data_IF_100275305504
#
_entry.id   IF_100275305504
#
_cell.length_a   1.000
_cell.length_b   1.000
_cell.length_c   1.000
_cell.angle_alpha   90.00
_cell.angle_beta   90.00
_cell.angle_gamma   90.00
#
_symmetry.space_group_name_H-M   'P 1'
#
loop_
_entity.id
_entity.type
_entity.pdbx_description
1 polymer ?
#
# COMPACT_ATOMS: atom_id res chain seq x y z
N UNK A 1 27.31 -0.10 -7.41
CA UNK A 1 26.90 -0.09 -7.43
C UNK A 1 25.78 -0.69 -7.30
N UNK A 2 25.52 -1.10 -7.17
CA UNK A 2 23.94 -1.91 -7.00
C UNK A 2 23.14 -0.81 -7.88
N UNK A 3 23.33 -0.23 -8.26
CA UNK A 3 22.51 0.39 -8.95
C UNK A 3 21.78 0.08 -9.79
N UNK A 4 22.06 -1.09 -10.38
CA UNK A 4 21.56 -1.75 -11.53
C UNK A 4 20.00 -2.51 -10.82
N UNK A 5 20.03 -2.12 -9.63
CA UNK A 5 18.48 -2.47 -9.53
C UNK A 5 17.12 -1.68 -9.78
N UNK A 6 16.03 -2.59 -10.64
CA UNK A 6 15.26 -2.21 -11.01
C UNK A 6 14.27 -1.14 -10.00
N UNK A 7 13.35 -0.26 -9.95
CA UNK A 7 12.86 0.41 -9.12
C UNK A 7 12.44 -0.33 -8.56
N UNK A 8 12.29 0.29 -7.30
CA UNK A 8 11.37 -0.54 -6.33
C UNK A 8 9.75 -0.37 -6.25
N UNK A 9 9.11 -1.09 -5.96
CA UNK A 9 7.61 -1.42 -6.08
C UNK A 9 7.48 0.35 -5.06
N UNK A 10 7.78 0.31 -4.32
CA UNK A 10 7.42 1.58 -4.02
C UNK A 10 7.34 2.56 -4.75
N UNK A 11 8.42 2.80 -5.65
CA UNK A 11 8.78 3.86 -6.81
C UNK A 11 7.66 4.13 -7.54
N UNK A 12 7.38 2.68 -8.42
CA UNK A 12 6.29 2.32 -9.39
C UNK A 12 5.47 2.15 -8.65
N UNK A 13 4.39 2.49 -8.01
CA UNK A 13 3.40 2.88 -6.83
C UNK A 13 3.20 4.02 -7.47
N UNK A 14 3.91 4.72 -6.63
CA UNK A 14 3.92 6.58 -6.65
C UNK A 14 4.04 7.30 -8.02
N UNK A 15 4.38 6.60 -9.02
CA UNK A 15 4.72 7.15 -10.06
C UNK A 15 3.83 6.53 -11.27
N UNK A 16 2.57 5.54 -10.68
CA UNK A 16 1.42 5.17 -11.24
C UNK A 16 0.26 6.04 -10.77
N UNK A 17 0.56 6.71 -9.32
CA UNK A 17 -0.55 7.26 -8.67
C UNK A 17 -0.27 8.94 -9.83
N UNK A 18 0.98 9.21 -9.67
CA UNK A 18 1.24 10.67 -10.46
C UNK A 18 0.34 10.32 -10.85
N UNK A 19 0.59 9.31 -12.48
CA UNK A 19 0.39 9.69 -13.80
C UNK A 19 -1.40 9.56 -14.15
N UNK A 20 -1.85 8.93 -12.68
CA UNK A 20 -3.13 9.26 -12.86
C UNK A 20 -3.38 10.31 -12.08
N UNK A 21 -2.72 11.80 -12.10
CA UNK A 21 -2.65 12.85 -11.44
C UNK A 21 -3.54 12.89 -9.80
N UNK A 22 -3.23 12.44 -9.19
CA UNK A 22 -3.15 11.79 -7.84
C UNK A 22 -2.92 13.11 -7.24
N UNK A 23 -3.35 14.06 -6.40
CA UNK A 23 -2.77 14.92 -5.26
C UNK A 23 -1.86 14.26 -4.50
N UNK A 24 -1.08 15.51 -4.77
CA UNK A 24 0.61 14.65 -3.55
C UNK A 24 0.22 14.18 -2.79
N UNK A 25 -0.04 14.85 -1.99
CA UNK A 25 -0.49 14.37 -0.03
C UNK A 25 -1.58 13.17 -0.92
N UNK A 26 -2.14 12.81 -1.57
CA UNK A 26 -2.47 11.37 -1.95
C UNK A 26 -1.70 10.19 -1.89
N UNK A 27 -0.67 10.98 -2.97
CA UNK A 27 0.38 9.92 -2.99
C UNK A 27 1.11 9.44 -1.72
N UNK A 28 1.32 10.92 -1.04
CA UNK A 28 1.90 10.53 0.09
C UNK A 28 1.34 9.33 1.16
N UNK A 29 0.21 9.94 1.71
CA UNK A 29 -0.98 8.67 2.24
C UNK A 29 -0.61 7.13 1.45
N UNK A 30 -0.93 7.01 0.23
CA UNK A 30 -1.37 5.97 -0.27
C UNK A 30 -0.05 4.93 0.06
N UNK A 31 1.54 5.93 0.00
CA UNK A 31 2.70 5.17 0.34
C UNK A 31 2.91 4.86 1.75
N UNK A 32 2.55 5.20 2.76
CA UNK A 32 2.36 5.00 3.75
C UNK A 32 1.51 4.00 3.86
N UNK A 33 0.67 3.42 3.42
CA UNK A 33 -0.15 2.78 3.62
C UNK A 33 0.49 1.71 3.32
N UNK A 34 1.09 1.22 2.04
CA UNK A 34 1.63 0.29 1.43
C UNK A 34 2.73 -0.20 2.15
N UNK A 35 3.75 0.77 3.21
CA UNK A 35 4.56 0.67 3.39
C UNK A 35 4.19 -0.09 4.34
N UNK A 36 3.49 0.51 5.44
CA UNK A 36 3.08 -0.47 6.59
C UNK A 36 2.43 -1.57 6.15
N UNK A 37 1.74 -1.40 5.37
CA UNK A 37 0.73 -2.97 4.36
C UNK A 37 2.29 -4.19 4.76
N UNK A 38 3.33 -3.91 4.01
CA UNK A 38 4.33 -4.93 3.63
C UNK A 38 5.34 -5.06 4.62
N UNK A 39 5.32 -4.04 6.01
CA UNK A 39 6.43 -4.68 6.70
C UNK A 39 5.48 -5.14 7.68
N UNK A 40 3.80 -5.26 7.75
CA UNK A 40 3.10 -6.16 8.83
C UNK A 40 3.26 -7.43 8.12
N UNK A 41 3.39 -7.36 6.79
CA UNK A 41 3.59 -9.35 6.39
C UNK A 41 4.97 -9.31 6.16
N UNK A 42 6.09 -8.84 6.57
CA UNK A 42 7.53 -9.23 6.88
C UNK A 42 8.11 -9.15 5.30
N UNK A 43 7.69 -7.75 4.78
CA UNK A 43 8.28 -7.54 3.12
C UNK A 43 8.10 -8.12 2.05
N UNK A 44 6.80 -9.28 2.64
CA UNK A 44 6.47 -10.15 1.26
C UNK A 44 6.51 -8.79 0.46
N UNK A 45 6.57 -9.80 -1.07
CA UNK A 45 5.94 -9.05 -2.69
C UNK A 45 4.72 -8.95 -2.69
N UNK A 46 3.50 -7.95 -2.87
CA UNK A 46 2.36 -8.19 -3.02
C UNK A 46 2.08 -9.62 -3.56
N UNK A 47 2.95 -9.89 -4.87
CA UNK A 47 2.26 -11.04 -5.67
C UNK A 47 2.11 -11.77 -5.21
N UNK A 48 2.77 -12.04 -3.83
CA UNK A 48 2.54 -13.44 -3.86
C UNK A 48 1.44 -13.34 -2.14
N UNK A 49 0.80 -12.13 -2.02
CA UNK A 49 -0.11 -11.55 -1.08
C UNK A 49 -1.51 -11.69 -1.62
N UNK A 50 -2.64 -11.49 -1.07
CA UNK A 50 -3.89 -11.22 -1.86
C UNK A 50 -4.68 -10.97 -0.76
N UNK A 51 -5.78 -11.11 -0.51
CA UNK A 51 -7.34 -10.46 -0.50
C UNK A 51 -7.07 -10.83 1.27
N UNK A 52 -6.60 -12.09 1.61
CA UNK A 52 -6.95 -12.39 2.64
C UNK A 52 -5.39 -11.90 4.03
N UNK A 53 -4.48 -10.99 2.94
CA UNK A 53 -3.54 -10.69 3.81
C UNK A 53 -4.01 -9.04 4.12
N UNK A 54 -4.64 -8.36 2.63
CA UNK A 54 -5.56 -7.38 2.91
C UNK A 54 -6.52 -7.10 4.43
N UNK A 55 -6.50 -8.45 4.26
CA UNK A 55 -8.29 -8.25 5.30
C UNK A 55 -7.39 -8.49 6.82
N UNK A 56 -6.33 -9.28 7.02
CA UNK A 56 -5.74 -9.29 8.00
C UNK A 56 -5.01 -7.88 8.89
N UNK A 57 -4.30 -7.53 7.46
CA UNK A 57 -4.04 -5.97 8.14
C UNK A 57 -4.57 -4.90 8.37
N UNK A 58 -6.04 -5.19 7.63
CA UNK A 58 -7.33 -3.88 7.88
C UNK A 58 -7.76 -4.61 9.40
N UNK A 59 -8.35 -5.76 9.66
CA UNK A 59 -8.35 -6.48 11.01
C UNK A 59 -7.31 -5.81 11.86
N UNK A 60 -6.18 -5.88 11.48
CA UNK A 60 -4.64 -5.84 12.80
C UNK A 60 -5.27 -3.94 12.93
N UNK A 61 -5.81 -3.30 11.84
CA UNK A 61 -5.84 -2.02 12.20
C UNK A 61 -6.78 -1.34 13.36
N UNK A 62 -8.06 -2.45 12.89
CA UNK A 62 -9.43 -2.12 13.80
C UNK A 62 -9.01 -2.79 14.94
N UNK A 63 -8.37 -3.50 15.55
CA UNK A 63 -8.37 -3.98 16.48
C UNK A 63 -7.18 -3.54 17.26
N UNK A 64 -6.07 -3.61 17.00
CA UNK A 64 -4.67 -2.95 18.09
C UNK A 64 -4.56 -1.53 17.45
N UNK A 65 -4.68 -1.48 16.27
CA UNK A 65 -4.62 0.21 16.34
C UNK A 65 -5.42 1.18 16.08
N UNK A 66 -6.40 0.74 16.32
CA UNK A 66 -7.97 1.25 16.78
C UNK A 66 -7.96 2.05 15.78
N UNK A 67 -8.24 2.47 14.49
CA UNK A 67 -7.90 3.69 14.06
C UNK A 67 -9.63 3.84 13.46
N UNK A 68 -9.88 5.07 13.14
CA UNK A 68 -11.31 5.45 12.94
C UNK A 68 -11.74 4.36 11.20
N UNK A 69 -12.63 4.26 11.09
CA UNK A 69 -13.51 3.77 10.11
C UNK A 69 -13.17 4.55 9.03
N UNK A 70 -12.78 6.01 8.74
CA UNK A 70 -12.32 6.73 7.57
C UNK A 70 -10.86 6.58 7.18
N UNK A 71 -10.12 6.12 8.57
CA UNK A 71 -8.84 5.64 7.84
C UNK A 71 -8.64 4.15 7.74
N UNK A 72 -9.48 3.47 8.32
CA UNK A 72 -9.69 1.95 7.56
C UNK A 72 -9.98 1.93 5.96
N UNK A 73 -10.77 2.84 5.89
CA UNK A 73 -11.28 3.42 4.16
C UNK A 73 -10.08 3.78 2.99
N UNK A 74 -9.17 4.43 4.03
CA UNK A 74 -8.01 5.12 3.61
C UNK A 74 -7.39 4.06 3.24
N UNK A 75 -6.71 3.15 4.00
CA UNK A 75 -6.09 2.20 3.89
C UNK A 75 -6.48 1.13 2.93
N UNK A 76 -7.86 1.07 3.09
CA UNK A 76 -8.13 0.04 1.95
C UNK A 76 -8.16 0.35 0.48
N UNK A 77 -8.25 1.83 0.41
CA UNK A 77 -8.15 2.06 -0.74
C UNK A 77 -7.19 2.28 -1.46
N UNK A 78 -5.82 2.62 -0.61
CA UNK A 78 -4.08 2.10 -0.93
C UNK A 78 -4.27 0.87 -1.69
N UNK A 79 -4.77 -0.09 -0.67
CA UNK A 79 -4.48 -1.53 -1.53
C UNK A 79 -5.17 -1.90 -2.40
N UNK A 80 -6.51 -1.65 -2.34
CA UNK A 80 -7.05 -1.82 -3.70
C UNK A 80 -6.63 -1.36 -4.93
N UNK A 81 -6.06 0.10 -4.96
CA UNK A 81 -5.42 0.02 -6.03
C UNK A 81 -3.93 -0.62 -6.31
N UNK A 82 -3.33 -0.62 -4.98
CA UNK A 82 -2.00 -1.98 -5.51
C UNK A 82 -2.78 -2.56 -6.48
N UNK A 83 -3.69 -3.59 -5.59
CA UNK A 83 -4.50 -4.96 -6.32
C UNK A 83 -4.67 -5.02 -7.85
N UNK A 84 -5.38 -3.50 -7.97
CA UNK A 84 -6.30 -3.33 -8.95
C UNK A 84 -5.73 -2.03 -10.28
N UNK A 85 -5.39 -1.02 -9.70
CA UNK A 85 -4.98 -0.40 -10.69
C UNK A 85 -3.22 -0.36 -10.74
N UNK A 86 -2.31 -1.29 -10.37
CA UNK A 86 -1.38 -1.14 -10.69
C UNK A 86 -0.20 -2.15 -11.07
N UNK A 87 -1.50 -2.90 -10.94
CA UNK A 87 -0.31 -4.49 -11.78
C UNK A 87 -1.07 -4.20 -13.24
#
# INVERSE_FOLDING_TARGET
MASSRPPGLIQCYREELQARHYARRTVDTYEQWLRRFLRFHGLRHPREMGNEQVNMFLTHLAVEGQVSASTQNQALAALLFLYRGFQ
#
